data_IF_194997622500
#
_entry.id   IF_194997622500
#
_cell.length_a   1.000
_cell.length_b   1.000
_cell.length_c   1.000
_cell.angle_alpha   90.00
_cell.angle_beta   90.00
_cell.angle_gamma   90.00
#
_symmetry.space_group_name_H-M   'P 1'
#
loop_
_entity.id
_entity.type
_entity.pdbx_description
1 polymer ?
#
# COMPACT_ATOMS: atom_id res chain seq x y z
N UNK A 1 -4.58 -0.63 8.98
CA UNK A 1 -4.31 0.34 8.06
C UNK A 1 -5.53 0.90 7.41
N UNK A 2 -5.71 1.50 7.73
CA UNK A 2 -7.28 2.14 7.40
C UNK A 2 -7.39 2.69 6.03
N UNK A 3 -6.35 3.59 5.39
CA UNK A 3 -6.61 3.82 3.89
C UNK A 3 -6.42 2.61 3.13
N UNK A 4 -6.12 1.25 3.11
CA UNK A 4 -5.81 -0.09 2.45
C UNK A 4 -6.97 -0.70 2.97
N UNK A 5 -7.65 -0.77 4.08
CA UNK A 5 -9.22 -0.89 4.54
C UNK A 5 -10.38 -0.98 3.71
N UNK A 6 -10.09 0.44 3.80
CA UNK A 6 -11.21 1.34 2.52
C UNK A 6 -11.16 0.94 1.49
N UNK A 7 -10.21 0.72 0.99
CA UNK A 7 -10.12 0.19 -0.49
C UNK A 7 -10.03 -1.04 -0.67
N UNK A 8 -10.09 -1.98 0.47
CA UNK A 8 -10.05 -3.69 0.34
C UNK A 8 -12.02 -3.76 0.27
N UNK A 9 -12.25 -2.65 1.22
CA UNK A 9 -14.13 -2.59 0.79
C UNK A 9 -14.60 -1.67 -0.10
N UNK A 10 -14.10 -1.68 -1.14
CA UNK A 10 -14.79 -0.54 -2.43
C UNK A 10 -14.76 0.64 -2.36
N UNK A 11 -14.20 1.05 -0.97
CA UNK A 11 -14.35 2.61 -0.71
C UNK A 11 -13.47 3.86 -1.29
N UNK A 12 -13.58 4.29 -2.01
CA UNK A 12 -12.98 5.28 -2.25
C UNK A 12 -12.01 6.33 -1.01
N UNK A 13 -10.82 6.75 -1.08
CA UNK A 13 -10.50 7.51 0.15
C UNK A 13 -9.74 8.72 -0.47
N UNK A 14 -10.11 9.87 0.50
CA UNK A 14 -9.45 10.71 0.61
C UNK A 14 -8.54 11.13 1.56
N UNK A 15 -7.43 11.54 1.94
CA UNK A 15 -6.67 11.84 2.95
C UNK A 15 -5.25 12.45 2.96
N UNK A 16 -5.35 13.20 4.38
CA UNK A 16 -3.94 14.14 4.30
C UNK A 16 -2.68 13.71 3.87
N UNK A 17 -2.53 13.99 2.97
CA UNK A 17 -0.75 14.07 2.86
C UNK A 17 0.32 14.17 3.36
N UNK A 18 0.49 12.56 4.42
CA UNK A 18 1.15 12.70 5.78
C UNK A 18 1.66 11.19 5.70
N UNK A 19 2.89 10.73 5.71
CA UNK A 19 3.80 9.68 6.07
C UNK A 19 3.60 9.05 4.50
N UNK A 20 3.42 7.59 4.54
CA UNK A 20 3.37 6.58 3.43
C UNK A 20 2.07 6.92 2.49
N UNK A 21 1.55 7.97 2.49
CA UNK A 21 -0.25 8.26 1.74
C UNK A 21 0.17 7.99 0.59
N UNK A 22 1.32 8.50 -0.18
CA UNK A 22 1.41 9.22 -1.28
C UNK A 22 2.00 7.55 -2.20
N UNK A 23 2.59 6.33 -1.28
CA UNK A 23 2.76 4.71 -1.82
C UNK A 23 1.07 4.27 -1.63
N UNK A 24 0.27 4.70 -0.66
CA UNK A 24 -1.21 3.74 -0.62
C UNK A 24 -1.97 4.34 -1.41
N UNK A 25 -2.27 5.57 -2.10
CA UNK A 25 -3.45 6.11 -2.82
C UNK A 25 -2.13 6.45 -4.00
N UNK A 26 -3.03 6.39 -5.37
CA UNK A 26 -2.90 6.77 -6.64
C UNK A 26 -3.37 7.85 -6.94
N UNK A 27 -3.33 9.23 -7.06
CA UNK A 27 -3.59 10.31 -7.12
C UNK A 27 -4.85 10.25 -8.05
N UNK A 28 -6.13 9.91 -7.96
CA UNK A 28 -7.55 10.61 -8.88
C UNK A 28 -7.98 9.16 -9.41
N UNK A 29 -7.14 7.84 -9.18
CA UNK A 29 -7.27 7.04 -9.38
C UNK A 29 -7.81 5.69 -8.58
N UNK A 30 -7.43 5.77 -7.62
CA UNK A 30 -8.26 4.56 -6.09
C UNK A 30 -8.47 5.04 -4.90
N UNK A 31 -7.81 6.60 -5.04
CA UNK A 31 -8.35 7.50 -4.44
C UNK A 31 -8.18 9.18 -4.33
N UNK A 32 -8.10 10.32 -3.25
CA UNK A 32 -7.31 10.81 -3.07
C UNK A 32 -6.44 11.46 -2.33
N UNK A 33 -5.28 12.75 -2.05
CA UNK A 33 -4.92 12.91 -1.18
C UNK A 33 -4.40 14.56 -1.31
N UNK A 34 -4.88 15.75 -0.33
CA UNK A 34 -4.46 17.24 -0.25
C UNK A 34 -3.62 17.04 1.00
N UNK A 35 -3.27 18.35 0.82
CA UNK A 35 -2.44 19.13 1.63
C UNK A 35 -2.68 18.82 3.80
N UNK A 36 -1.63 18.61 3.79
CA UNK A 36 -1.90 18.52 5.66
C UNK A 36 -2.28 20.05 5.59
N UNK A 37 -3.46 20.10 6.23
CA UNK A 37 -4.31 21.53 6.96
C UNK A 37 -4.78 22.14 5.89
N UNK A 38 -5.14 21.33 4.18
CA UNK A 38 -5.44 21.87 3.30
C UNK A 38 -7.64 21.22 3.89
N UNK A 39 -8.01 22.30 4.57
CA UNK A 39 -9.59 21.65 4.66
C UNK A 39 -10.33 21.90 3.56
N UNK A 40 -10.14 22.89 2.85
CA UNK A 40 -10.48 23.60 1.57
C UNK A 40 -10.56 21.96 0.74
N UNK A 41 -9.43 21.91 0.40
CA UNK A 41 -8.72 20.49 -0.66
C UNK A 41 -9.69 19.31 -0.09
N UNK A 42 -9.90 19.63 0.72
CA UNK A 42 -10.20 17.94 1.93
C UNK A 42 -12.07 17.93 0.77
N UNK A 43 -12.08 19.26 1.93
CA UNK A 43 -13.93 19.28 1.55
C UNK A 43 -13.94 19.33 0.21
N UNK A 44 -13.62 19.72 -0.83
CA UNK A 44 -13.62 20.01 -2.57
C UNK A 44 -13.66 18.49 -2.62
N UNK A 45 -12.51 17.54 -2.48
CA UNK A 45 -12.78 16.21 -2.90
C UNK A 45 -13.78 15.10 -2.45
N UNK A 46 -14.23 15.46 -0.89
CA UNK A 46 -15.41 14.63 -0.26
C UNK A 46 -16.53 15.20 -1.39
N UNK A 47 -16.73 16.27 -1.47
CA UNK A 47 -17.88 16.63 -1.98
C UNK A 47 -17.97 16.66 -3.62
N UNK A 48 -16.65 16.50 -4.22
CA UNK A 48 -16.38 16.02 -5.72
C UNK A 48 -17.31 14.35 -5.85
N UNK A 49 -16.39 13.57 -4.94
CA UNK A 49 -17.15 12.11 -4.70
C UNK A 49 -18.36 12.02 -4.03
N UNK A 50 -19.03 13.01 -3.07
CA UNK A 50 -20.50 12.88 -3.11
C UNK A 50 -21.42 13.18 -4.23
N UNK A 51 -20.98 14.09 -5.14
CA UNK A 51 -21.97 14.38 -6.07
C UNK A 51 -21.65 13.89 -7.50
N UNK A 52 -20.93 12.69 -7.37
CA UNK A 52 -20.46 12.03 -8.41
C UNK A 52 -20.58 10.26 -8.37
N UNK A 53 -21.50 9.78 -8.16
CA UNK A 53 -21.85 8.46 -7.88
C UNK A 53 -20.83 7.69 -9.02
N UNK A 54 -21.11 7.56 -10.06
CA UNK A 54 -20.50 7.01 -11.67
C UNK A 54 -18.56 6.80 -10.90
N UNK A 55 -18.03 8.13 -10.43
CA UNK A 55 -16.82 8.21 -10.35
C UNK A 55 -16.06 7.56 -8.85
N UNK A 56 -17.27 7.22 -8.38
CA UNK A 56 -16.89 6.03 -7.01
C UNK A 56 -16.95 4.98 -7.94
N UNK A 57 -17.61 4.72 -8.22
CA UNK A 57 -17.82 3.62 -9.00
C UNK A 57 -16.61 2.93 -9.70
N UNK A 58 -16.14 3.69 -10.51
CA UNK A 58 -15.02 3.58 -11.58
C UNK A 58 -13.75 3.65 -10.26
N UNK A 59 -13.86 4.23 -9.53
CA UNK A 59 -12.21 4.31 -8.48
C UNK A 59 -12.42 2.57 -7.96
N UNK A 60 -13.63 2.16 -7.25
CA UNK A 60 -13.93 1.22 -6.10
C UNK A 60 -12.90 0.16 -7.00
N UNK A 61 -13.13 -0.71 -8.47
CA UNK A 61 -12.16 -1.73 -8.62
C UNK A 61 -11.21 -1.52 -8.97
N UNK A 62 -10.46 -0.57 -9.15
CA UNK A 62 -9.24 -0.33 -9.38
C UNK A 62 -8.59 -0.11 -7.78
N UNK A 63 -8.93 0.10 -6.52
CA UNK A 63 -8.53 0.36 -5.79
C UNK A 63 -8.54 -0.92 -4.88
N UNK A 64 -9.79 -1.87 -5.20
CA UNK A 64 -9.73 -3.32 -4.75
C UNK A 64 -8.76 -4.07 -5.25
N UNK A 65 -8.48 -3.76 -6.73
CA UNK A 65 -7.41 -4.93 -7.82
C UNK A 65 -6.09 -4.55 -7.00
N UNK A 66 -5.86 -3.50 -6.87
CA UNK A 66 -4.10 -2.63 -6.26
C UNK A 66 -4.30 -3.74 -4.89
N UNK A 67 -5.35 -3.29 -4.00
CA UNK A 67 -5.06 -4.56 -2.48
C UNK A 67 -4.86 -5.66 -2.81
N UNK A 68 -5.54 -6.62 -3.71
CA UNK A 68 -5.05 -8.01 -4.15
C UNK A 68 -3.87 -8.42 -4.49
N UNK A 69 -3.54 -7.71 -5.87
CA UNK A 69 -2.51 -7.51 -6.23
C UNK A 69 -0.79 -6.86 -5.49
N UNK A 70 -1.27 -6.38 -4.63
CA UNK A 70 0.33 -5.90 -3.85
C UNK A 70 0.15 -5.78 -2.52
N UNK A 71 -0.97 -5.65 -1.95
CA UNK A 71 -1.00 -6.21 -0.33
C UNK A 71 -2.16 -7.05 0.05
N UNK A 72 -2.53 -7.93 -1.01
CA UNK A 72 -2.45 -9.39 0.11
C UNK A 72 -1.78 -9.43 0.83
N UNK A 73 -2.09 -10.47 2.15
CA UNK A 73 -1.09 -11.19 3.02
C UNK A 73 -0.32 -11.96 2.62
N UNK A 74 -1.02 -12.43 1.34
CA UNK A 74 -0.11 -13.38 0.58
C UNK A 74 0.87 -13.14 -0.19
N UNK A 75 0.83 -12.01 -1.00
CA UNK A 75 1.60 -11.33 -1.22
C UNK A 75 3.16 -10.97 -0.67
N UNK A 76 2.49 -10.44 0.55
CA UNK A 76 3.31 -9.73 1.95
C UNK A 76 4.29 -10.94 2.45
N UNK A 77 3.65 -12.15 2.57
CA UNK A 77 4.30 -13.39 3.18
C UNK A 77 5.44 -13.56 2.15
N UNK A 78 5.01 -14.00 0.53
CA UNK A 78 5.79 -14.00 -0.75
C UNK A 78 7.07 -13.24 -0.80
N UNK A 79 7.27 -11.66 -0.36
CA UNK A 79 8.09 -10.55 -0.54
C UNK A 79 8.89 -11.14 1.11
N UNK A 80 8.35 -11.50 1.97
CA UNK A 80 8.94 -11.49 3.00
C UNK A 80 9.89 -12.98 3.55
N UNK A 81 9.66 -13.96 2.81
CA UNK A 81 9.80 -15.54 2.48
C UNK A 81 11.21 -15.19 1.27
N UNK A 82 11.21 -14.49 0.67
CA UNK A 82 12.14 -14.27 -0.40
C UNK A 82 13.51 -13.51 0.62
N UNK A 83 12.94 -12.56 1.51
CA UNK A 83 14.37 -11.64 2.21
C UNK A 83 15.43 -13.07 3.09
N UNK A 84 13.66 -13.76 3.77
CA UNK A 84 14.23 -14.50 4.75
C UNK A 84 15.09 -16.03 4.55
N UNK A 85 14.97 -16.48 3.36
CA UNK A 85 15.46 -16.84 2.52
C UNK A 85 16.62 -16.69 1.96
N UNK A 86 17.06 -15.69 1.87
CA UNK A 86 18.21 -14.84 1.60
C UNK A 86 19.38 -14.67 2.41
N UNK A 87 18.54 -14.20 4.16
CA UNK A 87 19.34 -13.89 5.13
C UNK A 87 19.72 -15.48 5.58
N UNK A 88 19.00 -16.14 5.62
CA UNK A 88 19.21 -17.44 5.79
C UNK A 88 20.04 -18.15 5.20
N UNK A 89 19.71 -18.02 3.93
CA UNK A 89 21.64 -18.53 3.19
C UNK A 89 22.65 -17.94 3.07
N UNK A 90 22.88 -16.48 3.59
CA UNK A 90 24.31 -16.03 4.00
C UNK A 90 24.53 -16.28 5.38
N UNK A 91 23.78 -16.52 5.99
CA UNK A 91 24.25 -17.07 7.23
C UNK A 91 25.00 -18.62 7.70
N UNK A 92 24.44 -19.10 6.67
CA UNK A 92 24.95 -20.52 6.34
C UNK A 92 25.89 -20.33 5.60
N UNK A 93 26.34 -19.82 4.54
CA UNK A 93 27.27 -19.50 4.06
C UNK A 93 28.58 -18.86 4.96
N UNK A 94 28.55 -18.01 5.90
CA UNK A 94 29.30 -17.37 6.77
C UNK A 94 30.03 -18.49 7.86
N UNK A 95 28.93 -19.20 8.30
CA UNK A 95 29.49 -20.30 9.52
C UNK A 95 29.71 -21.45 8.41
N UNK A 96 29.98 -21.87 7.08
CA UNK A 96 30.29 -22.68 6.57
C UNK A 96 32.09 -22.15 6.20
N UNK A 97 31.85 -21.12 5.93
CA UNK A 97 33.62 -20.07 5.87
C UNK A 97 34.44 -20.02 6.83
N UNK A 98 33.41 -20.03 8.14
CA UNK A 98 34.16 -19.30 9.52
C UNK A 98 34.59 -21.15 9.86
N UNK A 99 33.86 -21.91 9.51
CA UNK A 99 34.22 -23.54 9.83
C UNK A 99 35.49 -23.97 9.33
N UNK A 100 35.83 -23.94 7.88
CA UNK A 100 37.03 -24.04 7.05
C UNK A 100 38.40 -23.27 7.44
N UNK A 101 38.23 -22.02 8.03
CA UNK A 101 39.34 -21.13 8.23
C UNK A 101 39.98 -21.93 9.31
N UNK A 102 39.36 -22.48 10.13
CA UNK A 102 40.14 -23.17 11.27
C UNK A 102 40.82 -24.10 11.42
N UNK A 103 41.36 -24.60 10.37
CA UNK A 103 41.78 -25.68 9.72
C UNK A 103 43.38 -25.27 9.68
#
# INVERSE_FOLDING_TARGET
>A
LVILESMASGTPCVSSNVGGVREMIRQGVDGYYVGVGDTAGMAKRIVELLKNPERREEMAPLGMERIRSEWSWQRIAERYDVIYKEIMDDDISIRAEAARGRK
#
